data_IF_586652568045
#
_entry.id   IF_586652568045
#
_cell.length_a   1.000
_cell.length_b   1.000
_cell.length_c   1.000
_cell.angle_alpha   90.00
_cell.angle_beta   90.00
_cell.angle_gamma   90.00
#
_symmetry.space_group_name_H-M   'P 1'
#
loop_
_entity.id
_entity.type
_entity.pdbx_description
1 polymer ?
#
# COMPACT_ATOMS: atom_id res chain seq x y z
N UNK A 1 7.02 29.46 5.46
CA UNK A 1 8.10 27.73 5.86
C UNK A 1 7.88 27.38 6.74
N UNK A 2 6.81 26.49 6.89
CA UNK A 2 6.76 25.94 8.31
C UNK A 2 5.95 24.94 8.82
N UNK A 3 5.01 24.18 7.61
CA UNK A 3 4.19 22.79 7.73
C UNK A 3 5.30 21.45 8.06
N UNK A 4 6.23 21.54 7.96
CA UNK A 4 6.98 20.36 8.50
C UNK A 4 7.13 19.70 9.85
N UNK A 5 5.84 19.70 10.26
CA UNK A 5 5.84 19.35 11.87
C UNK A 5 5.02 18.56 11.68
N UNK A 6 4.80 17.12 10.97
CA UNK A 6 3.41 15.73 11.40
C UNK A 6 4.02 15.02 10.11
N UNK A 7 5.34 14.27 9.53
CA UNK A 7 5.47 13.02 9.45
C UNK A 7 6.45 12.18 10.41
N UNK A 8 5.95 12.40 11.04
CA UNK A 8 7.34 11.55 12.36
C UNK A 8 7.25 10.34 11.60
N UNK A 9 8.69 9.75 11.78
CA UNK A 9 9.54 8.77 11.49
C UNK A 9 7.91 7.30 11.91
N UNK A 10 8.30 6.53 10.21
CA UNK A 10 6.91 5.57 10.70
C UNK A 10 7.51 4.75 11.57
N UNK A 11 6.47 4.68 12.56
CA UNK A 11 6.99 3.44 14.06
C UNK A 11 6.89 2.34 13.30
N UNK A 12 7.92 1.36 13.62
CA UNK A 12 7.60 0.10 13.45
C UNK A 12 6.00 -0.90 13.52
N UNK A 13 5.37 0.20 14.43
CA UNK A 13 3.67 -0.35 14.12
C UNK A 13 3.26 -0.24 12.91
N UNK A 14 3.43 1.22 12.55
CA UNK A 14 3.11 1.87 10.96
C UNK A 14 3.83 0.97 9.83
N UNK A 15 4.60 0.38 10.36
CA UNK A 15 5.44 -0.22 9.13
C UNK A 15 4.80 -1.86 8.63
N UNK A 16 4.08 -2.32 10.20
CA UNK A 16 3.39 -3.41 10.04
C UNK A 16 2.04 -3.33 9.59
N UNK A 17 1.81 -2.38 9.91
CA UNK A 17 0.56 -2.12 9.59
C UNK A 17 0.42 -2.07 8.09
N UNK A 18 0.96 -0.81 7.82
CA UNK A 18 0.77 -0.68 6.04
C UNK A 18 1.69 -2.18 5.72
N UNK A 19 2.42 -2.90 5.35
CA UNK A 19 2.35 -4.11 5.17
C UNK A 19 1.45 -5.12 5.41
N UNK A 20 0.66 -5.17 6.01
CA UNK A 20 -0.43 -5.76 6.44
C UNK A 20 -1.82 -5.58 5.17
N UNK A 21 -1.84 -4.08 4.83
CA UNK A 21 -2.19 -3.72 3.86
C UNK A 21 -1.75 -3.89 2.05
N UNK A 22 -0.93 -3.34 2.58
CA UNK A 22 -0.09 -3.89 1.02
C UNK A 22 0.28 -5.75 0.27
N UNK A 23 -0.02 -6.96 1.43
CA UNK A 23 -0.10 -7.98 0.85
C UNK A 23 -1.42 -8.53 0.67
N UNK A 24 -2.74 -7.75 0.86
CA UNK A 24 -3.93 -8.53 0.13
C UNK A 24 -3.99 -7.54 -1.45
N UNK A 25 -3.57 -6.56 -1.63
CA UNK A 25 -3.51 -5.78 -2.72
C UNK A 25 -2.39 -6.51 -4.03
N UNK A 26 -1.84 -6.85 -3.12
CA UNK A 26 -0.48 -7.51 -4.09
C UNK A 26 -1.24 -8.93 -4.40
N UNK A 27 -1.73 -9.68 -3.83
CA UNK A 27 -2.53 -11.15 -4.07
C UNK A 27 -3.88 -10.61 -5.09
N UNK A 28 -4.57 -9.60 -4.74
CA UNK A 28 -5.44 -9.05 -5.45
C UNK A 28 -4.66 -8.87 -7.08
N UNK A 29 -3.75 -8.04 -7.47
CA UNK A 29 -3.30 -8.04 -8.62
C UNK A 29 -2.84 -8.93 -9.44
N UNK A 30 -2.24 -10.07 -8.40
CA UNK A 30 -2.21 -11.61 -8.48
C UNK A 30 -3.37 -12.21 -9.12
N UNK A 31 -4.44 -12.49 -8.43
CA UNK A 31 -5.75 -12.90 -8.85
C UNK A 31 -6.18 -12.25 -10.24
N UNK A 32 -5.93 -10.98 -10.53
CA UNK A 32 -6.62 -10.23 -11.42
C UNK A 32 -5.72 -10.86 -12.51
N UNK A 33 -4.63 -10.82 -12.46
CA UNK A 33 -3.35 -10.93 -13.68
C UNK A 33 -3.58 -12.27 -14.04
N UNK A 34 -4.02 -12.85 -13.00
CA UNK A 34 -3.95 -14.51 -13.30
C UNK A 34 -4.90 -15.01 -14.33
N UNK A 35 -5.81 -14.29 -14.64
CA UNK A 35 -7.04 -15.02 -15.90
C UNK A 35 -7.98 -15.30 -15.98
N UNK A 36 -7.81 -15.86 -14.43
CA UNK A 36 -9.38 -16.26 -14.31
C UNK A 36 -10.62 -15.88 -14.47
N UNK A 37 -11.71 -17.12 -14.78
CA UNK A 37 -13.12 -16.71 -14.67
C UNK A 37 -13.49 -16.20 -13.45
N UNK A 38 -12.98 -14.96 -13.30
CA UNK A 38 -14.06 -14.05 -12.19
C UNK A 38 -15.29 -13.32 -12.64
N UNK A 39 -16.27 -13.54 -11.48
CA UNK A 39 -17.36 -12.23 -11.88
C UNK A 39 -16.96 -11.67 -11.63
N UNK A 40 -17.79 -10.80 -12.29
CA UNK A 40 -17.64 -8.87 -12.16
C UNK A 40 -17.87 -8.49 -11.02
N UNK A 41 -18.82 -9.16 -10.01
CA UNK A 41 -18.66 -8.57 -8.45
C UNK A 41 -16.76 -8.82 -8.04
N UNK A 42 -16.35 -10.25 -8.26
CA UNK A 42 -15.29 -10.48 -7.39
C UNK A 42 -14.70 -9.16 -8.05
N UNK A 43 -13.83 -9.15 -9.65
CA UNK A 43 -13.54 -8.67 -10.45
C UNK A 43 -13.52 -7.10 -9.73
N UNK A 44 -14.70 -6.59 -9.11
CA UNK A 44 -14.89 -5.31 -8.52
C UNK A 44 -14.06 -5.09 -7.24
N UNK A 45 -13.73 -6.32 -6.25
CA UNK A 45 -13.56 -6.62 -5.04
C UNK A 45 -11.92 -6.39 -5.34
N UNK A 46 -11.49 -7.33 -6.28
CA UNK A 46 -9.98 -7.08 -6.05
C UNK A 46 -9.57 -6.12 -6.66
N UNK A 47 -10.01 -5.57 -7.74
CA UNK A 47 -9.27 -4.00 -7.85
C UNK A 47 -9.83 -2.88 -7.33
N UNK A 48 -10.62 -2.98 -5.97
CA UNK A 48 -10.73 -2.32 -5.22
C UNK A 48 -9.33 -2.42 -4.15
N UNK A 49 -9.31 -3.78 -3.79
CA UNK A 49 -7.82 -4.28 -2.51
C UNK A 49 -6.39 -4.05 -3.25
N UNK A 50 -6.42 -4.31 -4.72
CA UNK A 50 -5.33 -3.96 -5.74
C UNK A 50 -4.94 -2.26 -5.63
N UNK A 51 -6.06 -1.33 -5.41
CA UNK A 51 -5.60 -0.05 -5.23
C UNK A 51 -5.72 0.68 -4.34
N UNK A 52 -6.23 -0.28 -3.00
CA UNK A 52 -5.86 0.40 -1.62
C UNK A 52 -4.37 -0.15 -1.42
N UNK A 53 -3.83 -1.35 -1.51
CA UNK A 53 -2.49 -1.81 -1.25
C UNK A 53 -1.72 -1.46 -2.23
N UNK A 54 -1.76 -0.56 -3.19
CA UNK A 54 -0.78 0.14 -4.11
C UNK A 54 -0.62 1.69 -3.32
N UNK A 55 -2.08 2.57 -2.77
CA UNK A 55 -1.82 3.73 -2.25
C UNK A 55 -0.98 3.21 -0.64
N UNK A 56 -0.91 2.06 -0.08
CA UNK A 56 -0.42 1.66 1.15
C UNK A 56 0.90 1.32 0.80
N UNK A 57 1.34 0.79 -0.08
CA UNK A 57 2.46 0.77 -0.75
C UNK A 57 3.36 2.39 -1.20
N UNK A 58 2.30 2.96 -1.79
CA UNK A 58 2.90 4.83 -1.98
C UNK A 58 3.27 5.35 -0.65
N UNK A 59 2.51 4.91 0.23
CA UNK A 59 2.82 5.56 1.71
C UNK A 59 4.02 5.00 2.93
N UNK A 60 4.31 4.02 2.07
CA UNK A 60 5.20 3.23 2.80
C UNK A 60 6.63 3.46 2.48
N UNK A 61 6.69 3.77 1.02
CA UNK A 61 7.87 4.00 -0.05
C UNK A 61 8.45 5.35 0.50
N UNK A 62 7.12 6.71 0.26
CA UNK A 62 7.11 8.29 0.80
C UNK A 62 8.01 8.30 1.82
N UNK A 63 7.18 7.31 2.94
CA UNK A 63 7.76 7.55 3.96
C UNK A 63 9.66 6.92 4.38
N UNK A 64 9.76 5.75 3.60
CA UNK A 64 11.05 5.21 3.98
C UNK A 64 11.93 6.32 3.44
N UNK A 65 11.89 6.62 1.97
CA UNK A 65 12.68 7.26 0.95
C UNK A 65 13.30 8.70 1.69
N UNK A 66 11.90 9.61 2.84
CA UNK A 66 12.45 10.44 3.65
C UNK A 66 13.30 10.20 4.39
N UNK A 67 13.24 8.77 5.08
CA UNK A 67 14.09 8.84 5.94
C UNK A 67 15.49 8.47 5.23
N UNK A 68 15.65 7.66 4.16
CA UNK A 68 17.00 7.95 3.50
C UNK A 68 17.49 9.03 3.05
N UNK A 69 16.87 10.70 2.76
CA UNK A 69 17.56 11.71 2.46
C UNK A 69 17.63 12.78 4.01
N UNK A 70 17.48 11.70 4.85
CA UNK A 70 17.51 12.43 6.55
C UNK A 70 18.55 12.24 7.14
N UNK A 71 19.84 11.20 6.64
CA UNK A 71 21.01 10.75 7.32
C UNK A 71 22.20 12.03 6.51
#
# INVERSE_FOLDING_TARGET
LTDIGQYTLLTKDDEVRLAKQIEPGKAAVAELDGGGDLSATRKRELRKAAREGEDAERAFVQSNLRLVVSI
#
